data_IF_080177743845
#
_entry.id   IF_080177743845
#
_cell.length_a   1.000
_cell.length_b   1.000
_cell.length_c   1.000
_cell.angle_alpha   90.00
_cell.angle_beta   90.00
_cell.angle_gamma   90.00
#
_symmetry.space_group_name_H-M   'P 1'
#
loop_
_entity.id
_entity.type
_entity.pdbx_description
1 polymer ?
#
# COMPACT_ATOMS: atom_id res chain seq x y z
N UNK A 1 -13.99 -14.63 12.80
CA UNK A 1 -13.53 -14.27 11.21
C UNK A 1 -13.92 -12.94 11.40
N UNK A 2 -13.17 -12.19 11.37
CA UNK A 2 -12.64 -10.77 11.30
C UNK A 2 -12.84 -10.35 10.22
N UNK A 3 -14.27 -9.44 9.92
CA UNK A 3 -15.11 -8.74 8.84
C UNK A 3 -14.08 -7.73 8.14
N UNK A 4 -13.38 -7.82 7.09
CA UNK A 4 -12.72 -6.78 6.31
C UNK A 4 -12.66 -5.67 6.45
N UNK A 5 -14.01 -5.07 6.65
CA UNK A 5 -14.39 -3.62 6.81
C UNK A 5 -14.44 -3.11 8.67
N UNK A 6 -13.99 -3.79 9.26
CA UNK A 6 -14.29 -3.34 10.33
C UNK A 6 -13.31 -1.92 10.93
N UNK A 7 -11.94 -2.31 10.29
CA UNK A 7 -11.30 -1.14 10.24
C UNK A 7 -10.98 -0.06 9.91
N UNK A 8 -10.61 1.47 10.47
CA UNK A 8 -10.44 2.59 9.86
C UNK A 8 -9.48 2.34 8.22
N UNK A 9 -9.24 3.58 7.64
CA UNK A 9 -8.28 3.55 6.51
C UNK A 9 -6.85 3.66 7.36
N UNK A 10 -6.26 2.59 7.30
CA UNK A 10 -4.58 2.70 7.81
C UNK A 10 -4.14 4.44 8.00
N UNK A 11 -3.52 4.87 9.01
CA UNK A 11 -2.54 6.06 9.14
C UNK A 11 -1.40 6.07 7.96
N UNK A 12 -0.73 4.79 7.45
CA UNK A 12 0.26 4.45 6.78
C UNK A 12 0.23 2.96 6.43
N UNK A 13 0.00 3.01 5.18
CA UNK A 13 0.92 1.53 4.71
C UNK A 13 1.29 1.34 3.43
N UNK A 14 2.73 1.19 3.35
CA UNK A 14 3.16 1.12 1.82
C UNK A 14 3.69 -0.29 1.68
N UNK A 15 4.05 -0.26 -0.06
CA UNK A 15 4.99 -1.47 -0.81
C UNK A 15 6.17 -0.72 -0.96
N UNK A 16 7.26 -1.53 -0.99
CA UNK A 16 8.33 -1.30 -1.00
C UNK A 16 9.32 -1.93 -1.72
N UNK A 17 10.43 -1.39 -2.30
CA UNK A 17 11.90 -2.13 -2.97
C UNK A 17 13.03 -2.01 -2.46
N UNK A 18 13.58 -3.26 -1.57
CA UNK A 18 15.01 -2.99 -1.54
C UNK A 18 15.83 -3.61 -2.37
N UNK A 19 17.25 -3.18 -2.37
CA UNK A 19 18.48 -3.41 -3.60
C UNK A 19 19.21 -3.64 -1.98
N UNK A 20 20.02 -4.86 -2.42
CA UNK A 20 21.10 -5.54 -1.22
C UNK A 20 22.63 -4.55 -2.30
N UNK A 21 23.09 -4.22 -1.10
CA UNK A 21 24.30 -3.25 -1.32
C UNK A 21 25.11 -3.91 -2.04
N UNK A 22 25.86 -5.29 -1.73
CA UNK A 22 26.84 -5.91 -2.01
C UNK A 22 26.16 -7.00 -3.55
N UNK A 23 25.19 -6.92 -3.86
CA UNK A 23 24.72 -7.39 -4.83
C UNK A 23 23.42 -7.43 -5.60
N UNK A 24 23.15 -7.60 -7.05
CA UNK A 24 22.12 -7.54 -7.88
C UNK A 24 20.55 -7.95 -7.61
N UNK A 25 20.38 -7.69 -5.96
CA UNK A 25 19.36 -8.96 -5.18
C UNK A 25 18.32 -7.20 -4.76
N UNK A 26 16.93 -8.17 -5.11
CA UNK A 26 16.07 -6.65 -5.06
C UNK A 26 15.29 -8.06 -3.97
N UNK A 27 14.21 -7.05 -3.18
CA UNK A 27 13.33 -7.79 -2.63
C UNK A 27 11.83 -6.52 -2.51
N UNK A 28 10.69 -7.17 -2.60
CA UNK A 28 9.91 -6.05 -2.61
C UNK A 28 8.92 -6.89 -1.42
N UNK A 29 8.65 -5.81 -0.53
CA UNK A 29 7.18 -6.49 0.50
C UNK A 29 6.73 -5.33 0.56
N UNK A 30 5.66 -5.38 1.59
CA UNK A 30 4.96 -4.46 2.04
C UNK A 30 4.93 -4.39 4.21
N UNK A 31 4.45 -3.35 4.20
CA UNK A 31 4.57 -2.56 5.64
C UNK A 31 3.91 -1.21 6.15
N UNK A 32 3.43 -1.51 7.71
CA UNK A 32 2.89 -0.01 8.15
C UNK A 32 3.76 0.52 8.45
N UNK A 33 5.01 0.09 8.61
CA UNK A 33 6.33 0.42 9.69
C UNK A 33 7.55 0.61 8.60
N UNK A 34 8.25 1.70 7.63
CA UNK A 34 9.36 1.40 6.90
C UNK A 34 10.32 1.36 7.73
N UNK A 35 10.49 2.15 8.90
CA UNK A 35 11.61 2.44 9.23
C UNK A 35 11.88 1.21 10.37
N UNK A 36 10.30 0.34 11.10
CA UNK A 36 10.66 -0.88 11.82
C UNK A 36 11.10 -2.26 10.95
N UNK A 37 10.89 -2.22 9.65
CA UNK A 37 10.96 -3.03 8.89
C UNK A 37 12.21 -3.07 7.96
N UNK A 38 12.74 -2.05 7.96
CA UNK A 38 13.82 -2.08 7.24
C UNK A 38 15.06 -2.41 8.10
N UNK A 39 14.87 -2.16 9.53
CA UNK A 39 15.67 -2.40 11.00
C UNK A 39 15.37 -4.24 10.66
N UNK A 40 14.62 -4.91 10.52
CA UNK A 40 13.90 -6.01 10.41
C UNK A 40 14.80 -7.06 9.38
N UNK A 41 15.05 -6.33 8.61
CA UNK A 41 15.59 -6.84 7.11
C UNK A 41 17.28 -7.18 7.33
N UNK A 42 17.31 -5.96 8.32
CA UNK A 42 19.45 -5.66 8.17
C UNK A 42 19.67 -6.37 9.99
N UNK A 43 18.57 -7.24 10.32
CA UNK A 43 19.14 -8.16 11.98
C UNK A 43 19.10 -7.50 13.05
N UNK A 44 18.37 -5.56 13.46
CA UNK A 44 18.43 -5.01 13.98
C UNK A 44 17.25 -5.32 15.38
N UNK A 45 16.82 -6.01 14.66
CA UNK A 45 14.90 -5.99 15.17
C UNK A 45 14.67 -7.81 14.70
N UNK A 46 14.11 -8.55 15.36
CA UNK A 46 13.52 -9.35 15.07
C UNK A 46 12.27 -9.79 13.79
N UNK A 47 12.12 -10.60 13.25
CA UNK A 47 11.00 -10.38 12.34
C UNK A 47 11.16 -10.08 10.89
N UNK A 48 12.70 -10.30 10.27
CA UNK A 48 12.89 -10.14 9.35
C UNK A 48 12.72 -11.52 7.96
N UNK A 49 12.18 -11.32 7.18
CA UNK A 49 11.53 -12.23 6.07
C UNK A 49 12.96 -12.88 5.50
N UNK A 50 12.77 -14.49 5.69
CA UNK A 50 13.39 -15.46 5.45
C UNK A 50 14.42 -15.27 4.03
N UNK A 51 13.97 -14.39 2.61
CA UNK A 51 14.53 -14.45 1.78
C UNK A 51 15.45 -13.34 1.95
N UNK A 52 15.63 -12.57 3.10
CA UNK A 52 16.53 -11.26 3.41
C UNK A 52 17.31 -11.57 4.73
N UNK A 53 17.35 -12.74 5.39
CA UNK A 53 18.35 -13.04 6.24
C UNK A 53 19.39 -13.54 5.98
N UNK A 54 19.47 -13.65 5.03
CA UNK A 54 21.51 -14.36 4.42
C UNK A 54 22.19 -12.52 4.25
N UNK A 55 23.22 -13.06 5.64
CA UNK A 55 24.15 -12.17 6.20
C UNK A 55 24.69 -11.70 4.69
N UNK A 56 24.99 -11.92 3.58
CA UNK A 56 26.06 -11.73 2.19
C UNK A 56 24.75 -11.21 1.35
N UNK A 57 23.49 -10.49 1.94
CA UNK A 57 22.93 -9.64 1.17
C UNK A 57 22.60 -7.95 2.20
N UNK A 58 22.89 -8.44 2.76
CA UNK A 58 22.86 -7.30 4.00
C UNK A 58 24.14 -6.35 3.55
N UNK A 59 23.95 -5.62 3.94
CA UNK A 59 22.86 -4.32 4.20
C UNK A 59 21.82 -3.73 3.01
N UNK A 60 20.54 -4.16 3.66
CA UNK A 60 19.51 -3.69 2.71
C UNK A 60 19.18 -2.27 2.48
N UNK A 61 19.13 -1.56 1.69
CA UNK A 61 18.87 -0.27 1.66
C UNK A 61 17.47 -0.45 0.92
N UNK A 62 16.57 0.54 1.05
CA UNK A 62 15.14 1.46 0.98
C UNK A 62 15.04 2.22 -0.14
N UNK A 63 14.49 1.89 -1.67
CA UNK A 63 15.07 2.50 -2.75
C UNK A 63 14.14 3.29 -2.61
N UNK A 64 12.66 2.55 -3.21
CA UNK A 64 11.75 3.27 -3.40
C UNK A 64 10.55 2.72 -2.21
N UNK A 65 9.20 3.58 -1.99
CA UNK A 65 8.05 3.10 -1.45
C UNK A 65 6.80 4.00 -2.33
N UNK A 66 5.67 3.21 -2.34
CA UNK A 66 4.31 3.57 -2.95
C UNK A 66 3.47 3.59 -1.40
N UNK A 67 2.81 4.44 -1.21
CA UNK A 67 2.23 4.99 0.03
C UNK A 67 0.60 5.25 -0.27
N UNK A 68 -0.13 5.45 0.55
CA UNK A 68 -1.83 5.75 0.45
C UNK A 68 -2.41 4.48 -0.09
N UNK A 69 -2.24 3.32 0.41
CA UNK A 69 -2.87 2.55 0.27
C UNK A 69 -4.56 2.23 1.15
N UNK A 70 -5.87 2.25 0.59
CA UNK A 70 -7.04 2.40 1.43
C UNK A 70 -7.10 1.22 2.47
N UNK A 71 -6.18 0.24 2.28
CA UNK A 71 -6.53 -0.87 3.65
C UNK A 71 -5.03 -1.49 3.37
N UNK A 72 -5.08 -2.68 4.32
CA UNK A 72 -3.79 -3.78 4.09
C UNK A 72 -4.19 -4.39 3.04
N UNK A 73 -5.43 -4.53 3.13
CA UNK A 73 -5.88 -5.56 1.84
C UNK A 73 -5.31 -5.05 0.15
N UNK A 74 -5.60 -4.11 -0.14
CA UNK A 74 -4.97 -3.32 -1.04
C UNK A 74 -3.68 -3.37 -1.51
N UNK A 75 -2.97 -2.70 -0.48
CA UNK A 75 -1.41 -3.44 0.36
C UNK A 75 -0.67 -4.06 -0.57
N UNK A 76 -1.30 -5.40 -0.26
CA UNK A 76 -1.07 -7.07 -0.13
C UNK A 76 -1.25 -7.21 -1.70
N UNK A 77 -2.37 -6.58 -2.31
CA UNK A 77 -2.96 -7.22 -3.56
C UNK A 77 -1.82 -6.46 -4.67
N UNK A 78 -1.26 -5.20 -4.50
CA UNK A 78 -0.14 -4.70 -5.04
C UNK A 78 1.11 -5.12 -4.87
N UNK A 79 1.26 -5.52 -3.40
CA UNK A 79 2.66 -6.25 -3.43
C UNK A 79 2.74 -7.58 -4.09
N UNK A 80 1.94 -8.09 -4.52
CA UNK A 80 1.84 -9.25 -4.97
C UNK A 80 2.07 -9.35 -6.61
N UNK A 81 0.96 -8.27 -6.91
CA UNK A 81 1.19 -7.86 -8.45
C UNK A 81 2.16 -7.54 -8.72
N UNK A 82 2.91 -6.53 -8.18
CA UNK A 82 4.76 -6.29 -8.28
C UNK A 82 5.63 -7.41 -8.19
N UNK A 83 5.56 -8.16 -7.08
CA UNK A 83 6.40 -9.41 -7.28
C UNK A 83 5.71 -10.39 -8.76
N UNK A 84 4.77 -10.52 -9.05
CA UNK A 84 4.08 -11.46 -9.86
C UNK A 84 3.79 -11.12 -11.03
N UNK A 85 4.37 -10.03 -11.41
CA UNK A 85 3.76 -9.39 -12.55
C UNK A 85 3.40 -9.95 -14.39
N UNK A 86 3.93 -11.67 -14.03
CA UNK A 86 3.83 -12.06 -15.20
C UNK A 86 2.63 -13.08 -15.26
N UNK A 87 1.91 -12.90 -13.75
CA UNK A 87 0.59 -13.95 -13.73
C UNK A 87 -0.49 -12.91 -13.37
N UNK A 88 -0.21 -11.52 -12.87
CA UNK A 88 -1.11 -10.75 -12.66
C UNK A 88 -1.99 -10.32 -13.68
N UNK A 89 -3.55 -10.36 -13.43
CA UNK A 89 -4.38 -10.24 -14.53
C UNK A 89 -4.84 -8.50 -14.37
N UNK A 90 -3.51 -7.89 -13.52
CA UNK A 90 -4.24 -6.23 -13.53
C UNK A 90 -3.21 -5.55 -14.88
N UNK A 91 -2.08 -6.47 -15.34
CA UNK A 91 -1.75 -6.20 -16.59
C UNK A 91 -2.38 -6.70 -17.74
N UNK A 92 -2.56 -6.11 -18.91
CA UNK A 92 -3.24 -6.70 -19.92
C UNK A 92 -2.34 -7.48 -20.56
N UNK A 93 -2.72 -8.55 -21.32
CA UNK A 93 -2.37 -10.05 -22.03
C UNK A 93 -1.01 -8.99 -22.91
N UNK A 94 -1.57 -8.21 -23.64
CA UNK A 94 0.04 -7.52 -24.53
C UNK A 94 1.16 -7.35 -24.02
N UNK A 95 0.31 -6.08 -23.13
CA UNK A 95 1.58 -5.76 -22.15
C UNK A 95 2.53 -6.75 -21.48
N UNK A 96 1.63 -7.42 -20.34
CA UNK A 96 2.30 -8.71 -19.96
C UNK A 96 3.11 -9.38 -21.10
N UNK A 97 2.77 -9.81 -22.13
CA UNK A 97 3.55 -10.75 -23.30
C UNK A 97 4.94 -9.39 -23.86
N UNK A 98 4.39 -8.76 -23.43
CA UNK A 98 6.32 -7.48 -24.13
C UNK A 98 6.98 -7.59 -22.72
N UNK A 99 6.70 -7.30 -21.42
CA UNK A 99 7.33 -7.91 -20.37
C UNK A 99 7.96 -9.15 -20.36
N UNK A 100 6.98 -10.01 -21.33
CA UNK A 100 8.16 -11.59 -21.49
C UNK A 100 9.25 -11.57 -22.31
N UNK A 101 10.32 -11.55 -21.81
CA UNK A 101 11.61 -11.55 -23.01
C UNK A 101 11.39 -12.55 -24.11
N UNK A 102 11.34 -12.13 -25.56
CA UNK A 102 11.52 -12.79 -26.64
C UNK A 102 12.66 -13.95 -26.74
N UNK A 103 12.84 -14.45 -25.48
CA UNK A 103 13.44 -15.61 -25.53
C UNK A 103 13.10 -17.06 -26.38
N UNK A 104 13.26 -17.13 -27.84
CA UNK A 104 12.38 -18.61 -28.19
C UNK A 104 12.66 -19.66 -27.01
N UNK A 105 11.60 -20.34 -26.59
CA UNK A 105 11.76 -21.36 -25.58
C UNK A 105 12.37 -22.41 -26.43
N UNK A 106 14.07 -22.90 -26.43
CA UNK A 106 14.51 -24.10 -26.70
C UNK A 106 13.71 -25.38 -25.91
N UNK A 107 13.92 -26.27 -26.55
CA UNK A 107 12.93 -27.45 -25.59
C UNK A 107 13.58 -28.06 -24.77
N UNK A 108 15.03 -27.54 -24.03
CA UNK A 108 15.94 -28.27 -22.88
C UNK A 108 15.73 -27.71 -22.03
N UNK A 109 15.02 -28.60 -20.36
CA UNK A 109 14.85 -28.21 -19.58
C UNK A 109 14.14 -26.91 -18.93
N UNK A 110 13.02 -27.53 -18.18
CA UNK A 110 12.49 -26.40 -17.40
C UNK A 110 13.63 -25.72 -16.32
N UNK A 111 14.42 -24.78 -16.26
CA UNK A 111 15.69 -23.93 -15.80
C UNK A 111 14.34 -23.13 -15.38
N UNK A 112 14.82 -22.89 -13.52
CA UNK A 112 13.68 -21.81 -13.03
C UNK A 112 13.87 -20.37 -14.01
N UNK A 113 13.30 -19.90 -13.87
CA UNK A 113 13.74 -18.17 -14.31
C UNK A 113 14.57 -17.23 -13.73
N UNK A 114 15.22 -16.70 -14.34
CA UNK A 114 16.34 -15.36 -13.77
C UNK A 114 15.47 -15.11 -12.59
N UNK A 115 15.43 -14.36 -11.16
CA UNK A 115 15.31 -13.29 -10.97
C UNK A 115 15.34 -12.10 -11.80
N UNK A 116 14.14 -11.45 -11.67
CA UNK A 116 13.40 -9.82 -12.04
C UNK A 116 14.71 -8.64 -11.81
N UNK A 117 15.18 -8.00 -12.46
CA UNK A 117 16.22 -7.16 -13.08
C UNK A 117 15.33 -5.88 -12.43
N UNK A 118 16.34 -4.96 -11.68
CA UNK A 118 15.68 -3.34 -11.26
C UNK A 118 14.94 -3.02 -12.11
N UNK A 119 15.44 -2.94 -13.98
CA UNK A 119 14.54 -2.17 -14.37
C UNK A 119 13.19 -3.13 -14.71
N UNK A 120 13.75 -4.36 -14.75
CA UNK A 120 11.86 -4.87 -15.03
C UNK A 120 10.63 -4.53 -13.71
N UNK A 121 11.51 -4.03 -12.39
CA UNK A 121 10.28 -3.95 -11.23
C UNK A 121 9.99 -2.68 -11.11
N UNK A 122 11.09 -1.79 -12.19
CA UNK A 122 10.71 0.20 -11.91
C UNK A 122 9.72 0.36 -13.36
N UNK A 123 9.74 -0.56 -14.50
CA UNK A 123 8.80 -0.77 -15.35
C UNK A 123 6.87 -1.08 -14.99
N UNK A 124 7.46 -2.26 -14.05
CA UNK A 124 5.67 -2.90 -13.89
C UNK A 124 5.20 -2.10 -12.79
N UNK A 125 6.44 -1.27 -12.06
CA UNK A 125 5.90 -0.84 -10.96
C UNK A 125 5.22 0.68 -11.30
N UNK A 126 6.07 1.51 -12.77
CA UNK A 126 5.11 2.65 -13.80
C UNK A 126 3.89 1.68 -14.17
N UNK A 127 3.88 0.62 -14.41
CA UNK A 127 2.52 -0.31 -15.22
C UNK A 127 1.39 -0.77 -13.87
N UNK A 128 1.78 -0.54 -12.61
CA UNK A 128 0.89 -1.52 -11.98
C UNK A 128 0.19 0.55 -11.19
N UNK A 129 1.10 1.39 -11.10
CA UNK A 129 0.28 2.85 -11.07
C UNK A 129 -0.72 3.20 -12.22
N UNK A 130 -0.75 2.68 -13.20
CA UNK A 130 -1.61 3.27 -14.19
C UNK A 130 -2.65 2.16 -14.49
N UNK A 131 -2.41 0.77 -14.22
CA UNK A 131 -3.90 0.02 -14.31
C UNK A 131 -5.13 0.04 -13.96
N UNK A 132 -6.03 -0.01 -14.30
CA UNK A 132 -7.09 0.37 -14.06
C UNK A 132 -7.64 0.17 -12.55
N UNK A 133 -7.11 -0.83 -12.17
CA UNK A 133 -7.26 -1.66 -10.53
C UNK A 133 -6.57 -0.66 -9.78
N UNK A 134 -5.71 -0.06 -10.11
CA UNK A 134 -4.70 1.04 -8.97
C UNK A 134 -5.58 1.92 -9.33
N UNK A 135 -5.28 2.56 -10.72
CA UNK A 135 -5.29 4.28 -10.93
C UNK A 135 -5.84 4.95 -10.02
N UNK A 136 -7.14 4.68 -9.83
CA UNK A 136 -7.67 5.95 -8.72
C UNK A 136 -7.51 5.14 -7.18
N UNK A 137 -6.86 4.47 -7.05
CA UNK A 137 -6.18 4.61 -5.42
C UNK A 137 -5.70 6.40 -5.44
N UNK A 138 -4.90 6.16 -4.23
CA UNK A 138 -4.59 7.96 -3.72
C UNK A 138 -2.92 7.33 -3.28
N UNK A 139 -2.27 6.45 -4.69
CA UNK A 139 -1.14 6.01 -4.53
C UNK A 139 -0.19 7.32 -4.55
N UNK A 140 1.15 7.52 -4.04
CA UNK A 140 1.75 8.18 -3.86
C UNK A 140 3.57 7.56 -4.41
N UNK A 141 4.25 7.24 -5.07
CA UNK A 141 5.46 6.96 -5.19
C UNK A 141 6.73 7.92 -4.65
N UNK A 142 7.69 7.67 -3.54
CA UNK A 142 8.58 8.31 -3.11
C UNK A 142 10.09 7.45 -3.36
N UNK A 143 10.93 7.95 -4.01
CA UNK A 143 12.28 7.35 -3.66
C UNK A 143 13.08 8.43 -2.95
N UNK A 144 14.19 7.16 -2.29
CA UNK A 144 15.03 7.71 -1.31
C UNK A 144 16.47 7.44 -2.18
N UNK A 145 16.74 6.69 -3.30
CA UNK A 145 18.01 6.54 -3.86
C UNK A 145 17.81 7.19 -5.26
N UNK A 146 18.86 8.77 -5.42
CA UNK A 146 18.88 8.89 -6.53
C UNK A 146 19.18 8.26 -7.66
N UNK A 147 20.03 7.37 -7.97
CA UNK A 147 20.06 6.54 -8.72
C UNK A 147 19.41 5.80 -9.64
N UNK A 148 18.28 5.31 -8.71
CA UNK A 148 17.15 4.42 -9.32
C UNK A 148 16.27 5.25 -9.43
N UNK A 149 15.82 6.26 -8.78
CA UNK A 149 15.06 7.56 -9.55
C UNK A 149 14.96 7.89 -10.88
N UNK A 150 16.01 8.33 -10.84
CA UNK A 150 16.84 8.94 -12.48
C UNK A 150 16.85 7.76 -13.59
N UNK A 151 17.03 6.49 -12.83
CA UNK A 151 16.76 4.74 -13.71
C UNK A 151 15.49 5.00 -14.19
N UNK A 152 14.53 5.08 -13.48
CA UNK A 152 12.95 4.83 -13.31
C UNK A 152 12.23 5.96 -14.26
N UNK A 153 13.00 7.29 -14.27
CA UNK A 153 12.31 8.20 -14.60
C UNK A 153 13.02 8.02 -15.92
N UNK A 154 14.02 7.92 -16.47
CA UNK A 154 14.54 7.37 -18.12
C UNK A 154 14.22 5.83 -18.59
N UNK A 155 13.07 5.09 -17.83
CA UNK A 155 12.70 3.90 -18.63
C UNK A 155 11.23 4.37 -18.61
N UNK A 156 10.46 5.33 -17.96
CA UNK A 156 9.06 5.39 -17.88
C UNK A 156 9.06 6.54 -18.93
N UNK A 157 9.87 7.65 -18.91
CA UNK A 157 9.78 8.98 -20.17
C UNK A 157 9.33 8.26 -21.54
N UNK A 158 9.76 6.51 -21.87
CA UNK A 158 9.01 6.51 -23.25
C UNK A 158 7.78 5.73 -23.07
N UNK A 159 7.30 5.06 -21.74
CA UNK A 159 5.79 4.39 -21.75
C UNK A 159 5.14 5.15 -21.60
N UNK A 160 3.97 4.57 -22.29
CA UNK A 160 2.65 5.19 -22.53
C UNK A 160 1.77 3.92 -21.79
N UNK A 161 0.85 4.15 -21.07
CA UNK A 161 0.00 5.41 -20.80
C UNK A 161 1.06 5.89 -19.49
N UNK A 162 0.82 7.38 -19.75
CA UNK A 162 1.33 8.39 -18.44
C UNK A 162 1.14 8.45 -17.15
N UNK A 163 2.06 8.57 -15.91
CA UNK A 163 0.89 8.60 -15.00
C UNK A 163 0.59 9.49 -14.79
N UNK A 164 -0.91 9.18 -14.05
CA UNK A 164 -2.03 10.49 -13.78
C UNK A 164 -1.68 11.39 -13.27
N UNK A 165 -2.01 12.68 -13.82
CA UNK A 165 -1.36 14.04 -13.16
C UNK A 165 -1.67 13.82 -11.00
N UNK A 166 -2.83 13.49 -10.66
CA UNK A 166 -2.72 13.09 -9.47
C UNK A 166 -1.68 12.53 -8.48
N UNK A 167 -1.29 11.26 -9.52
CA UNK A 167 -0.37 10.51 -8.87
C UNK A 167 0.88 11.68 -8.56
N UNK A 168 1.75 11.39 -6.91
CA UNK A 168 2.14 12.01 -6.73
C UNK A 168 3.81 11.30 -6.37
N UNK A 169 4.89 11.98 -6.91
CA UNK A 169 6.22 11.30 -7.64
C UNK A 169 6.94 12.49 -6.75
N UNK A 170 7.86 11.85 -5.64
CA UNK A 170 9.19 12.78 -4.87
C UNK A 170 10.68 12.06 -5.00
N UNK A 171 11.42 12.89 -4.73
CA UNK A 171 12.49 12.42 -4.34
C UNK A 171 12.78 12.96 -3.36
N UNK A 172 13.72 11.91 -2.48
CA UNK A 172 13.83 12.24 -0.78
C UNK A 172 14.41 11.82 -0.54
N UNK A 173 16.20 12.30 -1.08
CA UNK A 173 17.64 11.34 -0.58
C UNK A 173 17.84 10.93 0.53
N UNK A 174 17.54 9.64 0.42
CA UNK A 174 18.67 9.41 2.04
C UNK A 174 19.66 9.26 1.73
N UNK A 175 20.52 10.16 2.65
CA UNK A 175 21.47 10.18 3.22
C UNK A 175 22.57 9.09 3.54
N UNK A 176 23.67 8.47 2.69
CA UNK A 176 24.16 7.23 3.21
C UNK A 176 24.88 7.70 4.63
N UNK A 177 24.85 6.88 5.76
CA UNK A 177 26.17 7.18 6.70
C UNK A 177 27.18 7.56 6.42
N UNK A 178 27.98 8.57 6.76
CA UNK A 178 29.50 9.12 5.99
C UNK A 178 30.47 8.08 6.57
N UNK A 179 30.25 7.58 7.58
CA UNK A 179 30.89 6.58 8.91
C UNK A 179 30.54 5.21 8.58
N UNK A 180 31.59 4.58 9.11
CA UNK A 180 30.89 3.08 9.54
C UNK A 180 30.15 2.87 10.79
N UNK A 181 29.19 2.62 10.51
CA UNK A 181 28.38 2.95 11.91
C UNK A 181 29.03 2.08 13.35
N UNK A 182 29.01 2.65 14.57
CA UNK A 182 29.66 1.87 15.49
C UNK A 182 28.19 1.40 16.53
N UNK A 183 27.23 1.60 15.79
CA UNK A 183 25.91 0.95 16.13
C UNK A 183 25.14 0.34 15.06
N UNK A 184 24.42 -0.78 15.14
CA UNK A 184 23.36 -1.22 14.21
C UNK A 184 21.97 -0.89 14.24
N UNK A 185 21.60 0.07 15.33
CA UNK A 185 20.58 1.05 15.14
C UNK A 185 20.30 2.22 14.31
N UNK A 186 21.78 3.20 14.21
CA UNK A 186 21.71 4.17 13.52
C UNK A 186 22.21 4.21 12.32
N UNK A 187 21.61 2.78 11.76
CA UNK A 187 21.65 2.73 10.29
C UNK A 187 20.30 2.92 9.32
N UNK A 188 19.27 3.05 9.91
CA UNK A 188 18.18 3.72 9.08
C UNK A 188 18.42 5.21 8.79
N UNK A 189 18.18 5.12 7.20
CA UNK A 189 18.43 6.95 7.05
C UNK A 189 16.95 7.78 7.85
N UNK A 190 17.40 9.05 8.44
CA UNK A 190 16.70 9.72 8.98
C UNK A 190 15.50 9.90 8.33
N UNK A 191 15.36 10.10 6.84
CA UNK A 191 14.52 10.30 6.17
C UNK A 191 13.04 8.78 5.56
N UNK A 192 13.45 8.19 6.46
CA UNK A 192 12.87 6.52 6.47
C UNK A 192 12.03 6.59 8.15
N UNK A 193 12.61 7.14 8.96
CA UNK A 193 12.30 7.21 9.95
C UNK A 193 11.33 7.84 10.51
N UNK A 194 11.65 9.19 10.26
CA UNK A 194 10.88 10.47 10.07
C UNK A 194 9.57 10.43 9.50
N UNK A 195 9.14 8.76 8.34
CA UNK A 195 8.15 9.11 8.08
C UNK A 195 6.72 9.01 8.72
N UNK A 196 5.84 10.12 9.04
CA UNK A 196 4.32 9.82 9.97
C UNK A 196 3.66 8.33 9.69
N UNK A 197 4.16 7.52 10.68
CA UNK A 197 3.03 6.39 10.35
C UNK A 197 1.96 6.50 11.17
N UNK A 198 1.54 7.13 11.94
CA UNK A 198 0.26 7.36 13.17
C UNK A 198 -0.51 8.71 11.99
N UNK A 199 -1.94 8.82 13.19
CA UNK A 199 -2.39 9.36 12.44
C UNK A 199 -2.89 11.42 12.82
N UNK A 200 -1.64 11.66 13.34
CA UNK A 200 -1.12 12.83 14.09
C UNK A 200 -1.68 13.83 12.85
N UNK A 201 -1.43 13.59 11.49
CA UNK A 201 -1.93 14.46 10.19
C UNK A 201 -3.23 14.57 9.99
N UNK A 202 -3.91 13.72 10.51
CA UNK A 202 -5.37 13.67 10.36
C UNK A 202 -6.43 14.21 11.68
N UNK A 203 -5.50 14.46 12.53
CA UNK A 203 -5.86 15.22 14.14
C UNK A 203 -6.83 16.71 13.97
N UNK A 204 -6.39 17.28 13.05
CA UNK A 204 -7.20 18.13 12.72
C UNK A 204 -8.41 18.50 12.06
N UNK A 205 -8.59 17.94 11.16
CA UNK A 205 -9.55 17.68 10.80
C UNK A 205 -10.40 16.56 11.28
N UNK A 206 -10.03 15.85 12.24
CA UNK A 206 -11.05 14.88 12.75
C UNK A 206 -11.77 15.82 13.95
N UNK A 207 -11.00 16.48 14.66
CA UNK A 207 -11.28 17.22 15.81
C UNK A 207 -12.33 18.35 15.47
N UNK A 208 -11.91 18.81 14.23
CA UNK A 208 -13.03 19.90 13.52
C UNK A 208 -14.49 19.05 13.31
N UNK A 209 -14.17 17.97 12.42
CA UNK A 209 -15.42 17.24 12.44
C UNK A 209 -16.56 16.92 13.66
N UNK A 210 -15.77 16.19 14.27
CA UNK A 210 -16.59 15.40 16.02
C UNK A 210 -16.99 17.07 16.34
N UNK A 211 -16.45 18.33 16.69
CA UNK A 211 -17.22 19.49 17.16
C UNK A 211 -18.17 19.82 16.24
N UNK A 212 -17.65 19.91 14.89
CA UNK A 212 -18.99 20.43 13.58
C UNK A 212 -20.39 19.63 14.54
N UNK A 213 -20.06 18.27 14.17
CA UNK A 213 -21.20 17.36 14.09
C UNK A 213 -21.85 17.00 15.47
N UNK A 214 -21.38 17.26 16.33
CA UNK A 214 -22.15 17.11 17.46
C UNK A 214 -22.66 18.35 18.44
N UNK A 215 -22.61 19.91 17.68
CA UNK A 215 -22.93 20.70 18.23
C UNK A 215 -24.42 20.90 17.42
N UNK A 216 -24.54 21.14 16.24
CA UNK A 216 -25.98 21.47 15.45
C UNK A 216 -26.54 20.44 14.36
N UNK A 217 -27.63 20.80 13.98
CA UNK A 217 -28.40 19.88 12.91
C UNK A 217 -27.94 20.56 11.93
N UNK A 218 -27.31 19.54 10.33
CA UNK A 218 -26.60 19.95 9.82
C UNK A 218 -27.36 19.89 8.37
N UNK A 219 -27.73 20.81 7.55
CA UNK A 219 -27.99 20.49 6.07
C UNK A 219 -27.19 20.29 4.77
N UNK A 220 -27.27 19.27 3.85
CA UNK A 220 -26.19 18.73 3.17
C UNK A 220 -26.22 20.13 2.23
N UNK A 221 -24.45 20.88 2.13
CA UNK A 221 -24.17 21.67 0.92
C UNK A 221 -24.39 21.55 0.08
N UNK A 222 -24.49 20.21 -1.00
CA UNK A 222 -24.80 19.85 -2.01
C UNK A 222 -26.56 19.77 -1.64
N UNK A 223 -27.54 18.72 -1.70
CA UNK A 223 -28.57 18.71 -2.03
C UNK A 223 -29.54 19.57 -0.58
N UNK A 224 -29.04 19.99 0.39
CA UNK A 224 -29.63 21.05 0.98
C UNK A 224 -30.94 20.47 2.20
N UNK A 225 -30.68 19.09 2.12
CA UNK A 225 -31.45 17.86 3.20
C UNK A 225 -30.35 18.10 4.19
N UNK A 226 -31.66 17.60 5.45
CA UNK A 226 -30.78 17.41 6.34
C UNK A 226 -29.71 15.65 6.48
N UNK A 227 -28.40 15.76 7.63
CA UNK A 227 -27.66 15.27 7.59
C UNK A 227 -27.67 14.95 9.08
N UNK A 228 -28.40 13.56 9.06
CA UNK A 228 -29.10 12.82 10.22
C UNK A 228 -27.39 11.85 10.89
N UNK A 229 -26.75 12.59 11.80
CA UNK A 229 -25.78 11.33 12.45
C UNK A 229 -26.71 10.74 13.43
N UNK A 230 -25.72 9.07 13.69
CA UNK A 230 -25.23 8.84 13.18
C UNK A 230 -25.62 8.11 11.51
N UNK A 231 -26.75 7.92 11.27
CA UNK A 231 -27.00 6.98 10.23
C UNK A 231 -26.92 7.32 8.56
N UNK A 232 -26.78 8.79 8.67
CA UNK A 232 -26.05 9.18 7.17
C UNK A 232 -24.04 9.68 7.50
N UNK A 233 -23.60 8.53 6.08
CA UNK A 233 -22.25 9.25 5.74
C UNK A 233 -21.82 10.34 5.40
N UNK A 234 -21.89 10.98 6.64
CA UNK A 234 -21.36 12.94 6.41
C UNK A 234 -19.86 12.69 5.83
N UNK A 235 -19.59 13.36 5.61
CA UNK A 235 -18.34 14.46 5.39
C UNK A 235 -17.97 15.55 5.31
N UNK A 236 -17.19 16.00 6.28
CA UNK A 236 -16.73 17.30 6.77
C UNK A 236 -15.62 17.61 5.89
N UNK A 237 -16.05 19.03 5.50
CA UNK A 237 -14.65 19.86 4.73
C UNK A 237 -13.41 19.79 5.70
N UNK A 238 -12.12 19.90 4.99
CA UNK A 238 -10.75 19.74 5.92
C UNK A 238 -10.47 21.34 6.21
N UNK A 239 -10.63 22.38 5.40
CA UNK A 239 -10.71 23.88 5.18
C UNK A 239 -11.16 24.17 6.72
N UNK A 240 -10.17 24.71 7.50
CA UNK A 240 -10.61 25.00 8.82
C UNK A 240 -11.32 26.15 9.01
N UNK A 241 -11.40 27.04 8.40
CA UNK A 241 -13.02 28.42 8.09
C UNK A 241 -13.97 27.63 7.63
N UNK A 242 -14.09 26.59 6.78
CA UNK A 242 -15.52 26.04 6.00
C UNK A 242 -15.83 25.24 6.99
N UNK A 243 -17.33 25.17 6.85
CA UNK A 243 -18.42 24.06 7.58
C UNK A 243 -19.28 23.84 6.88
N UNK A 244 -18.56 23.26 5.56
CA UNK A 244 -19.28 22.49 4.67
C UNK A 244 -19.76 20.84 5.29
N UNK A 245 -20.61 20.40 5.42
CA UNK A 245 -21.46 19.48 5.75
C UNK A 245 -21.58 18.36 4.26
N UNK A 246 -21.48 17.55 3.94
CA UNK A 246 -22.41 16.68 2.51
C UNK A 246 -22.53 15.11 3.26
N UNK A 247 -23.50 14.78 2.55
CA UNK A 247 -23.61 13.31 2.55
C UNK A 247 -22.50 12.99 1.46
N UNK A 248 -21.84 11.74 1.91
CA UNK A 248 -20.81 10.53 0.95
C UNK A 248 -21.74 10.53 -0.29
N UNK A 249 -22.48 10.56 -0.67
CA UNK A 249 -23.23 10.03 -1.83
C UNK A 249 -23.50 11.57 -3.12
N UNK A 250 -23.38 12.35 -2.48
CA UNK A 250 -24.19 13.56 -2.82
C UNK A 250 -22.85 14.29 -3.26
N UNK A 251 -21.62 14.12 -2.26
CA UNK A 251 -20.41 15.10 -2.68
C UNK A 251 -19.30 13.58 -3.75
N UNK A 252 -19.19 12.87 -3.53
CA UNK A 252 -19.13 12.03 -4.83
C UNK A 252 -19.75 11.75 -6.35
N UNK A 253 -21.17 11.83 -6.12
CA UNK A 253 -21.63 12.34 -7.63
C UNK A 253 -21.66 13.63 -8.04
N UNK A 254 -20.99 14.81 -6.88
CA UNK A 254 -20.18 15.98 -7.67
C UNK A 254 -18.91 16.13 -7.90
N UNK A 255 -18.25 15.09 -7.64
CA UNK A 255 -16.78 15.15 -7.75
C UNK A 255 -17.03 14.17 -8.97
N UNK A 256 -17.36 12.95 -9.03
CA UNK A 256 -17.30 12.58 -10.27
C UNK A 256 -18.03 13.27 -11.51
N UNK A 257 -18.83 14.19 -11.27
CA UNK A 257 -19.40 14.97 -12.15
C UNK A 257 -18.48 15.98 -12.79
N UNK A 258 -17.83 16.70 -12.02
CA UNK A 258 -16.56 17.29 -11.96
C UNK A 258 -14.87 17.12 -12.84
N UNK A 259 -14.75 15.46 -12.40
CA UNK A 259 -14.17 14.95 -13.39
C UNK A 259 -14.74 14.47 -14.66
N UNK A 260 -15.66 14.73 -15.40
CA UNK A 260 -16.21 13.82 -16.78
C UNK A 260 -15.81 12.74 -16.98
N UNK A 261 -15.98 11.64 -15.92
CA UNK A 261 -15.75 10.42 -16.15
C UNK A 261 -16.90 9.81 -15.76
N UNK A 262 -17.54 9.46 -16.74
CA UNK A 262 -18.99 8.86 -16.63
C UNK A 262 -19.12 7.62 -15.82
N UNK A 263 -18.21 6.36 -16.17
CA UNK A 263 -17.74 5.00 -16.05
C UNK A 263 -17.02 5.08 -14.78
N UNK A 264 -16.29 6.14 -13.88
CA UNK A 264 -16.01 6.00 -12.49
C UNK A 264 -17.43 5.77 -11.71
N UNK A 265 -16.37 5.05 -10.99
CA UNK A 265 -17.79 4.64 -8.98
C UNK A 265 -16.76 5.35 -8.26
N UNK A 266 -15.52 5.85 -8.10
CA UNK A 266 -14.72 6.30 -6.76
C UNK A 266 -14.10 7.80 -7.22
N UNK A 267 -14.51 8.85 -6.77
CA UNK A 267 -14.05 9.99 -6.81
C UNK A 267 -12.47 10.11 -6.84
N UNK A 268 -12.00 10.86 -6.99
CA UNK A 268 -10.24 10.83 -6.59
C UNK A 268 -10.17 12.61 -6.22
N UNK A 269 -10.24 13.68 -6.78
CA UNK A 269 -10.57 15.03 -6.65
C UNK A 269 -11.96 15.46 -6.65
N UNK A 270 -11.74 17.01 -6.24
CA UNK A 270 -13.22 18.17 -6.39
C UNK A 270 -12.96 19.02 -5.88
N UNK A 271 -13.56 20.04 -5.97
CA UNK A 271 -14.20 21.21 -5.20
C UNK A 271 -14.95 21.07 -4.18
N UNK A 272 -15.00 22.01 -3.06
CA UNK A 272 -16.06 21.92 -1.63
C UNK A 272 -17.08 22.85 -2.45
N UNK A 273 -18.33 22.51 -2.40
CA UNK A 273 -19.50 23.50 -2.70
C UNK A 273 -19.66 24.48 -1.48
N UNK A 274 -18.73 24.76 -0.79
CA UNK A 274 -19.19 26.12 -0.32
C UNK A 274 -17.93 26.90 -0.34
N UNK A 275 -16.63 26.76 0.02
CA UNK A 275 -15.56 27.33 0.22
C UNK A 275 -15.10 27.15 -1.37
N UNK A 276 -15.11 27.15 -2.15
CA UNK A 276 -14.64 26.05 -3.46
C UNK A 276 -13.01 25.23 -3.71
N UNK A 277 -12.27 25.05 -2.41
CA UNK A 277 -11.40 24.78 -1.97
C UNK A 277 -11.30 23.06 -2.74
N UNK A 278 -9.71 22.83 -3.31
CA UNK A 278 -9.60 21.58 -3.64
C UNK A 278 -9.27 20.51 -2.38
N UNK A 279 -10.29 19.62 -3.12
CA UNK A 279 -10.76 18.37 -2.02
C UNK A 279 -9.93 17.32 -2.51
N UNK A 280 -9.10 16.32 -1.59
CA UNK A 280 -9.20 15.05 -1.95
C UNK A 280 -10.34 13.84 -1.95
N UNK A 281 -10.90 13.33 -2.15
CA UNK A 281 -11.49 12.39 -1.75
C UNK A 281 -11.29 11.62 -0.86
N UNK A 282 -9.69 10.70 -0.65
CA UNK A 282 -8.92 9.74 0.75
C UNK A 282 -8.96 10.55 1.67
N UNK A 283 -8.72 12.03 1.76
CA UNK A 283 -8.33 12.76 3.23
C UNK A 283 -10.23 12.81 3.61
N UNK A 284 -11.09 13.12 2.69
CA UNK A 284 -12.24 12.79 3.39
C UNK A 284 -12.57 11.52 3.92
N UNK A 285 -12.66 10.50 3.61
CA UNK A 285 -12.98 8.90 3.46
C UNK A 285 -12.26 8.23 4.60
N UNK A 286 -10.19 8.94 4.63
CA UNK A 286 -10.43 9.01 5.49
C UNK A 286 -10.29 8.94 7.36
N UNK A 287 -10.83 10.31 7.28
CA UNK A 287 -11.82 11.14 8.52
C UNK A 287 -12.31 10.52 8.63
N UNK A 288 -13.68 10.04 8.25
CA UNK A 288 -14.80 9.25 8.00
C UNK A 288 -15.01 8.25 8.19
N UNK A 289 -13.53 7.37 8.17
CA UNK A 289 -13.62 6.09 8.64
C UNK A 289 -13.11 5.70 9.82
N UNK A 290 -11.86 6.78 10.73
CA UNK A 290 -11.93 6.69 11.80
C UNK A 290 -12.90 7.16 12.79
N UNK A 291 -13.81 8.06 12.33
CA UNK A 291 -14.88 8.52 13.50
C UNK A 291 -16.30 7.28 13.22
N UNK A 292 -16.35 6.81 12.16
CA UNK A 292 -16.97 5.70 11.63
C UNK A 292 -16.62 4.22 13.01
N UNK A 293 -15.32 4.29 12.36
CA UNK A 293 -14.77 2.25 12.97
C UNK A 293 -13.34 2.41 13.57
N UNK A 294 -12.89 3.70 13.92
CA UNK A 294 -11.46 3.85 14.32
C UNK A 294 -11.59 4.57 15.88
N UNK A 295 -12.38 3.77 16.62
CA UNK A 295 -13.10 4.23 18.11
C UNK A 295 -11.84 4.16 18.90
N UNK A 296 -11.18 3.06 18.96
CA UNK A 296 -9.71 3.00 19.73
C UNK A 296 -8.87 3.77 19.08
N UNK A 297 -8.39 4.26 17.91
CA UNK A 297 -7.39 5.16 17.15
C UNK A 297 -7.86 6.41 17.50
N UNK A 298 -8.98 6.85 17.91
CA UNK A 298 -9.09 8.41 18.08
C UNK A 298 -9.13 8.35 19.64
N UNK A 299 -9.17 7.72 20.30
CA UNK A 299 -9.12 7.47 21.88
C UNK A 299 -7.19 7.74 21.92
N UNK A 300 -6.69 7.30 21.67
CA UNK A 300 -5.04 6.78 21.50
C UNK A 300 -4.72 8.78 21.17
N UNK A 301 -5.46 8.68 19.92
CA UNK A 301 -5.00 10.36 19.08
C UNK A 301 -5.15 11.38 19.95
N UNK A 302 -6.31 11.10 20.98
CA UNK A 302 -6.97 12.29 21.77
C UNK A 302 -6.16 12.24 23.26
N UNK A 303 -5.67 11.18 23.99
CA UNK A 303 -4.91 11.10 25.31
C UNK A 303 -3.83 11.84 25.71
N UNK A 304 -3.61 12.66 26.25
CA UNK A 304 -2.99 13.29 26.48
C UNK A 304 -1.68 12.65 26.76
N UNK A 305 -0.23 13.39 26.24
CA UNK A 305 0.48 12.56 26.28
C UNK A 305 1.15 12.66 28.02
N UNK A 306 1.72 11.50 28.48
CA UNK A 306 1.88 11.59 29.84
C UNK A 306 3.26 12.13 29.92
N UNK A 307 3.69 12.94 30.76
CA UNK A 307 4.60 13.63 31.26
C UNK A 307 6.07 12.59 31.79
N UNK A 308 7.06 12.30 31.16
CA UNK A 308 7.80 11.66 31.55
C UNK A 308 8.58 13.06 32.76
N UNK A 309 8.39 12.34 34.21
CA UNK A 309 9.21 12.97 35.08
C UNK A 309 10.91 12.86 35.11
N UNK A 310 12.04 13.83 34.97
CA UNK A 310 13.02 13.42 35.17
C UNK A 310 13.33 13.65 36.73
N UNK A 311 14.26 12.48 36.83
CA UNK A 311 15.18 12.59 38.15
C UNK A 311 14.63 11.83 39.15
N UNK A 312 15.10 10.31 39.36
CA UNK A 312 16.64 9.95 40.12
C UNK A 312 16.87 8.30 39.72
N UNK A 313 17.84 7.59 40.68
CA UNK A 313 18.11 7.01 39.71
C UNK A 313 18.21 5.28 40.06
N UNK A 314 18.48 4.77 39.05
CA UNK A 314 18.86 3.28 39.78
C UNK A 314 17.65 2.15 39.67
N UNK A 315 17.06 1.83 38.92
CA UNK A 315 15.93 0.47 38.76
C UNK A 315 16.01 0.44 37.30
N UNK A 316 16.29 -0.61 36.39
CA UNK A 316 16.01 -0.78 35.62
C UNK A 316 14.68 -2.04 35.19
N UNK A 317 13.45 -0.87 35.33
CA UNK A 317 12.24 -0.99 35.14
C UNK A 317 12.10 -1.18 33.87
N UNK A 318 10.95 -1.72 32.95
CA UNK A 318 10.89 -2.11 31.36
C UNK A 318 10.53 -1.27 30.66
N UNK A 319 10.84 -0.71 29.97
CA UNK A 319 9.99 0.72 29.24
C UNK A 319 8.41 -0.07 28.77
N UNK A 320 8.21 0.73 29.29
CA UNK A 320 6.53 0.67 28.92
C UNK A 320 6.03 0.01 27.28
N UNK A 321 5.67 -1.54 27.18
CA UNK A 321 5.72 -1.72 26.02
C UNK A 321 4.56 -1.09 24.99
N UNK A 322 4.87 -0.58 23.87
CA UNK A 322 3.30 -0.02 23.31
C UNK A 322 2.84 -1.48 23.10
N UNK A 323 1.54 -0.67 23.44
CA UNK A 323 0.16 -1.49 22.96
C UNK A 323 0.38 -2.43 22.00
N UNK A 324 0.73 -3.89 22.24
CA UNK A 324 0.54 -4.86 21.18
C UNK A 324 -1.02 -4.60 20.16
N UNK A 325 -1.31 -3.54 19.54
CA UNK A 325 -1.94 -3.43 18.46
C UNK A 325 -1.72 -4.64 17.74
N UNK A 326 -2.29 -5.70 17.84
CA UNK A 326 -2.24 -7.14 16.55
C UNK A 326 -2.15 -6.57 15.24
N UNK A 327 -0.91 -6.08 15.13
CA UNK A 327 -0.84 -5.89 13.77
C UNK A 327 -0.31 -7.03 13.46
N UNK A 328 -1.63 -7.59 12.98
CA UNK A 328 -1.59 -8.99 12.83
C UNK A 328 -0.06 -9.50 12.13
N UNK A 329 0.10 -10.60 12.11
CA UNK A 329 1.28 -11.21 12.08
C UNK A 329 1.55 -10.83 10.45
N UNK A 330 2.56 -10.27 9.95
CA UNK A 330 3.74 -9.74 8.53
C UNK A 330 3.70 -11.18 7.98
N UNK A 331 2.86 -12.17 7.38
CA UNK A 331 2.38 -12.88 6.53
C UNK A 331 3.07 -13.16 5.62
N UNK A 332 4.50 -12.83 5.18
CA UNK A 332 5.02 -12.70 4.21
C UNK A 332 4.38 -14.06 3.18
N UNK A 333 3.90 -13.51 2.15
CA UNK A 333 3.11 -13.97 0.89
C UNK A 333 4.86 -15.00 0.62
N UNK A 334 4.79 -16.33 0.99
CA UNK A 334 5.27 -17.03 -0.15
C UNK A 334 5.80 -17.67 -0.86
N UNK A 335 7.01 -17.38 -1.78
CA UNK A 335 6.24 -17.76 -3.52
C UNK A 335 6.47 -18.90 -3.62
N UNK A 336 6.28 -19.93 -2.85
CA UNK A 336 5.68 -21.17 -2.73
C UNK A 336 4.71 -22.19 -3.23
N UNK A 337 3.82 -21.38 -2.68
CA UNK A 337 2.39 -21.35 -2.33
C UNK A 337 1.82 -21.45 -4.14
N UNK A 338 2.50 -21.80 -5.00
CA UNK A 338 2.13 -22.30 -6.53
C UNK A 338 2.65 -23.59 -6.97
N UNK A 339 3.87 -24.03 -6.34
CA UNK A 339 4.30 -25.20 -6.37
C UNK A 339 3.40 -26.36 -5.95
N UNK A 340 2.24 -26.44 -5.28
CA UNK A 340 1.22 -27.44 -5.11
C UNK A 340 0.37 -27.28 -5.73
N UNK A 341 0.07 -26.34 -6.21
CA UNK A 341 -1.21 -26.22 -7.15
C UNK A 341 -1.76 -27.15 -8.63
N UNK A 342 -0.42 -26.63 -8.92
CA UNK A 342 -0.17 -27.70 -10.52
C UNK A 342 -0.43 -29.23 -10.86
N UNK A 343 -0.29 -29.74 -9.42
CA UNK A 343 0.17 -31.32 -9.10
C UNK A 343 -1.93 -32.04 -9.59
N UNK A 344 -2.69 -30.94 -9.28
CA UNK A 344 -4.29 -31.82 -9.59
C UNK A 344 -5.09 -31.92 -10.51
N UNK A 345 -4.18 -30.94 -11.77
CA UNK A 345 -5.04 -30.43 -12.68
C UNK A 345 -4.48 -31.69 -13.86
N UNK A 346 -3.87 -32.61 -12.99
CA UNK A 346 -3.63 -33.48 -14.83
C UNK A 346 -3.88 -35.36 -14.56
N UNK A 347 -4.86 -35.43 -13.51
CA UNK A 347 -5.52 -36.72 -13.69
C UNK A 347 -6.27 -36.96 -14.96
N UNK A 348 -5.87 -38.05 -15.89
CA UNK A 348 -6.28 -38.55 -16.96
C UNK A 348 -7.74 -38.99 -17.07
N UNK A 349 -8.51 -38.91 -17.18
CA UNK A 349 -10.24 -38.97 -17.21
C UNK A 349 -10.09 -40.24 -17.85
N UNK A 350 -10.40 -41.77 -16.93
CA UNK A 350 -9.90 -43.21 -17.73
C UNK A 350 -10.99 -43.43 -18.89
N UNK A 351 -10.59 -43.51 -19.61
CA UNK A 351 -10.70 -43.79 -21.17
C UNK A 351 -11.76 -45.28 -20.90
N UNK A 352 -13.01 -44.71 -21.72
CA UNK A 352 -14.38 -45.20 -21.57
C UNK A 352 -13.83 -46.75 -22.73
N UNK A 353 -14.36 -47.61 -21.76
CA UNK A 353 -13.63 -49.29 -22.52
C UNK A 353 -14.98 -49.81 -23.62
N UNK A 354 -15.07 -48.94 -24.81
CA UNK A 354 -16.20 -49.90 -25.41
C UNK A 354 -16.05 -51.10 -25.86
N UNK A 355 -17.22 -51.79 -25.65
CA UNK A 355 -17.28 -53.35 -25.59
C UNK A 355 -17.83 -53.85 -26.80
N UNK A 356 -17.03 -53.53 -27.86
CA UNK A 356 -17.59 -54.97 -28.75
C UNK A 356 -17.88 -55.62 -28.85
N UNK A 357 -19.47 -56.35 -29.18
CA UNK A 357 -19.59 -57.43 -29.11
C UNK A 357 -18.98 -57.92 -30.67
N UNK A 358 -18.55 -59.21 -30.47
CA UNK A 358 -18.68 -60.13 -31.65
C UNK A 358 -18.48 -61.73 -30.68
N UNK A 359 -19.41 -62.01 -31.35
CA UNK A 359 -20.42 -63.31 -31.97
C UNK A 359 -18.93 -64.72 -32.41
N UNK A 360 -19.38 -65.71 -31.71
CA UNK A 360 -19.22 -67.58 -32.71
C UNK A 360 -17.29 -67.74 -31.63
N UNK A 361 -17.55 -69.09 -31.92
CA UNK A 361 -18.38 -70.09 -32.16
C UNK A 361 -16.96 -71.15 -30.67
N UNK A 362 -17.40 -72.20 -30.77
CA UNK A 362 -16.35 -73.85 -30.00
C UNK A 362 -17.55 -74.15 -29.34
#
# INVERSE_FOLDING_TARGET
MDRPMDRPIPAFYCCYLLRASNRKSYYVGSTPNPARRLGQHNGSTKGGAKRTSMQGKRPWEMTCIVTGFPSRLAALQFEWAWQNTHATRHIDADVRDQLRSKKKASPAKRRSRPPMSLDARLKNLHHLLVVKSFARWPLQLRFFAPDVFALWDKHTAKLVPKLPKSTLVHLTPADLPSQAPEDPVSTIPTVIREIPVAYQDCKPHLEKAHNLLERTSHSCAVCRKPVETPISLALVCPVESCRAVCHMSCLSGRFLAEEGNRDSLIPVEGTCPSCASPLRWSTLCKELSLRMRGEKEVEALFKPKRRNKANSASELEPEPEPMEHELGEDEDLDETWMEEVDEEETAPLPRAASKGKRRAAG
#
